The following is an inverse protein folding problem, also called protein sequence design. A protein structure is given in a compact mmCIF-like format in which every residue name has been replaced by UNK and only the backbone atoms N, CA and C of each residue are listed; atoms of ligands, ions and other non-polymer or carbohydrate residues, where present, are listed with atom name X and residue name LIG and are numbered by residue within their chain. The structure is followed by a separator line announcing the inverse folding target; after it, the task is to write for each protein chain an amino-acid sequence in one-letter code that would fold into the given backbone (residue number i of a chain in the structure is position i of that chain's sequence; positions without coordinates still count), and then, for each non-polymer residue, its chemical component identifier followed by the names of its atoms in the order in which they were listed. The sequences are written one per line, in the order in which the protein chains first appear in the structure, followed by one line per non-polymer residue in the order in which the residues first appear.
data_IF_565500109651
#
_entry.id   IF_565500109651
#
_cell.length_a   1.000
_cell.length_b   1.000
_cell.length_c   1.000
_cell.angle_alpha   90.00
_cell.angle_beta   90.00
_cell.angle_gamma   90.00
#
_symmetry.space_group_name_H-M   'P 1'
#
loop_
_entity.id
_entity.type
_entity.pdbx_description
1 polymer ?
#
# COMPACT_ATOMS: atom_id res chain seq x y z
N UNK A 1 9.94 5.15 24.46
CA UNK A 1 10.50 4.66 23.23
C UNK A 1 9.34 5.50 21.63
N UNK A 2 10.50 6.02 21.47
CA UNK A 2 9.97 6.84 19.45
C UNK A 2 9.63 5.45 18.68
N UNK A 3 8.28 5.24 18.57
CA UNK A 3 7.74 4.86 17.62
C UNK A 3 6.76 5.76 16.58
N UNK A 4 7.76 5.72 15.25
CA UNK A 4 7.50 6.29 14.28
C UNK A 4 5.94 5.91 13.37
N UNK A 5 4.98 6.18 13.45
CA UNK A 5 3.96 5.29 12.05
C UNK A 5 4.51 5.06 11.14
N UNK A 6 5.29 5.89 10.29
CA UNK A 6 6.11 5.22 8.88
C UNK A 6 6.39 3.85 8.82
N UNK A 7 7.24 3.36 10.28
CA UNK A 7 7.89 2.04 10.36
C UNK A 7 6.70 1.23 10.23
N UNK A 8 5.89 1.44 11.02
CA UNK A 8 4.50 0.29 10.43
C UNK A 8 4.70 0.17 9.21
N UNK A 9 4.16 1.70 8.57
CA UNK A 9 3.78 1.67 7.08
C UNK A 9 4.58 1.20 6.28
N UNK A 10 6.38 1.17 6.58
CA UNK A 10 7.20 0.38 5.44
C UNK A 10 6.88 -1.04 5.80
N UNK A 11 6.30 -2.00 7.07
CA UNK A 11 6.41 -3.40 7.24
C UNK A 11 5.16 -3.94 6.47
N UNK A 12 4.42 -3.06 5.93
CA UNK A 12 2.87 -3.25 6.12
C UNK A 12 2.38 -2.90 4.72
N UNK A 13 2.00 -1.90 4.79
CA UNK A 13 1.13 -1.12 3.41
C UNK A 13 2.32 -1.03 2.29
N UNK A 14 3.84 -0.86 2.42
CA UNK A 14 4.37 -0.28 1.53
C UNK A 14 5.10 -1.98 0.81
N UNK A 15 5.11 -2.56 1.51
CA UNK A 15 4.83 -3.93 0.47
C UNK A 15 3.81 -4.47 -0.13
N UNK A 16 2.51 -4.23 0.26
CA UNK A 16 0.98 -4.42 -0.26
C UNK A 16 0.58 -3.75 -1.72
N UNK A 17 1.27 -2.32 -1.27
CA UNK A 17 1.58 -1.61 -2.50
C UNK A 17 2.28 -2.27 -3.54
N UNK A 18 3.51 -2.60 -3.56
CA UNK A 18 4.05 -3.31 -4.36
C UNK A 18 3.96 -4.40 -4.79
N UNK A 19 3.05 -5.41 -4.36
CA UNK A 19 2.12 -6.35 -4.37
C UNK A 19 1.06 -6.22 -5.70
N UNK A 20 0.38 -5.25 -5.01
CA UNK A 20 -0.75 -4.63 -5.69
C UNK A 20 -0.01 -4.09 -7.28
N UNK A 21 1.01 -3.55 -7.27
CA UNK A 21 1.98 -2.96 -8.28
C UNK A 21 2.09 -4.33 -9.45
N UNK A 22 2.99 -4.93 -8.38
CA UNK A 22 3.45 -6.23 -9.64
C UNK A 22 2.09 -6.98 -9.94
N UNK A 23 1.37 -7.56 -9.38
CA UNK A 23 0.03 -8.10 -9.79
C UNK A 23 -0.28 -7.16 -11.40
N UNK A 24 -0.72 -6.04 -10.89
CA UNK A 24 -1.79 -4.91 -11.62
C UNK A 24 -0.37 -5.20 -13.59
N UNK A 25 0.67 -5.23 -13.34
CA UNK A 25 1.75 -5.36 -14.54
C UNK A 25 1.96 -6.40 -14.85
N UNK A 26 1.83 -7.55 -14.20
CA UNK A 26 1.74 -9.13 -14.46
C UNK A 26 0.35 -9.36 -15.45
N UNK A 27 -0.76 -9.08 -14.48
CA UNK A 27 -2.21 -9.44 -14.96
C UNK A 27 -2.56 -8.83 -16.18
N UNK A 28 -2.25 -8.07 -16.01
CA UNK A 28 -3.41 -6.29 -17.28
C UNK A 28 -2.33 -5.96 -18.10
N UNK A 29 -1.13 -5.87 -18.04
CA UNK A 29 -0.27 -5.65 -19.33
C UNK A 29 0.69 -6.36 -19.46
N UNK A 30 0.87 -7.97 -18.57
CA UNK A 30 1.32 -9.13 -19.12
C UNK A 30 2.74 -8.90 -19.34
N UNK A 31 3.41 -8.33 -18.44
CA UNK A 31 4.88 -7.86 -18.05
C UNK A 31 5.18 -9.51 -17.31
N UNK A 32 6.48 -10.00 -17.98
CA UNK A 32 7.23 -11.18 -17.45
C UNK A 32 7.30 -10.44 -15.79
N UNK A 33 7.71 -11.59 -14.91
CA UNK A 33 8.36 -11.14 -13.63
C UNK A 33 9.64 -10.35 -13.60
N UNK A 34 10.45 -10.96 -14.44
CA UNK A 34 11.71 -10.54 -14.57
C UNK A 34 11.94 -9.33 -15.08
N UNK A 35 10.95 -8.50 -15.87
CA UNK A 35 10.81 -6.98 -16.33
C UNK A 35 10.52 -6.19 -15.15
N UNK A 36 9.03 -6.86 -14.40
CA UNK A 36 8.61 -6.06 -13.13
C UNK A 36 9.84 -5.96 -12.10
N UNK A 37 10.39 -7.09 -12.12
CA UNK A 37 11.48 -7.02 -10.83
C UNK A 37 12.40 -5.58 -10.99
N UNK A 38 12.99 -5.82 -12.42
CA UNK A 38 13.93 -5.21 -12.64
C UNK A 38 12.88 -3.24 -12.64
N UNK A 39 12.04 -3.16 -12.91
CA UNK A 39 11.06 -1.73 -12.74
C UNK A 39 11.10 -1.33 -11.17
N UNK A 40 10.96 -2.38 -10.41
CA UNK A 40 10.89 -2.23 -9.02
C UNK A 40 12.11 -2.45 -8.11
N UNK A 41 12.97 -2.55 -9.05
CA UNK A 41 14.46 -2.43 -8.24
C UNK A 41 14.19 -3.70 -7.09
N UNK A 42 13.55 -4.78 -7.11
CA UNK A 42 13.25 -6.25 -6.31
C UNK A 42 14.10 -7.42 -6.83
N UNK A 43 14.18 -8.26 -6.32
CA UNK A 43 14.78 -9.81 -7.17
C UNK A 43 13.64 -10.21 -7.49
N UNK A 44 13.16 -11.50 -8.78
CA UNK A 44 12.13 -11.86 -9.52
C UNK A 44 11.62 -12.95 -8.23
N UNK A 45 12.29 -13.57 -7.20
CA UNK A 45 11.93 -13.97 -5.61
C UNK A 45 11.23 -13.48 -5.50
N UNK A 46 11.25 -11.88 -5.04
CA UNK A 46 10.14 -10.87 -4.41
C UNK A 46 9.02 -10.91 -5.14
N UNK A 47 8.96 -10.66 -6.34
CA UNK A 47 8.21 -10.81 -7.24
C UNK A 47 6.81 -12.24 -7.05
N UNK A 48 7.75 -13.21 -6.87
CA UNK A 48 7.15 -14.51 -6.84
C UNK A 48 6.12 -14.43 -5.61
N UNK A 49 7.11 -13.69 -4.16
CA UNK A 49 6.56 -13.54 -3.00
C UNK A 49 4.99 -12.73 -2.83
N UNK A 50 5.30 -11.74 -4.06
CA UNK A 50 4.30 -10.42 -3.85
C UNK A 50 3.44 -11.39 -4.76
N UNK A 51 3.33 -11.52 -5.76
CA UNK A 51 2.29 -12.88 -6.53
C UNK A 51 1.51 -14.19 -5.57
N UNK A 52 2.16 -14.84 -4.90
CA UNK A 52 1.53 -15.86 -4.31
C UNK A 52 0.65 -15.30 -2.62
N UNK A 53 1.00 -13.67 -2.37
CA UNK A 53 0.70 -13.34 -1.30
C UNK A 53 1.53 -13.68 0.25
N UNK A 54 2.46 -14.37 0.14
CA UNK A 54 3.44 -14.32 0.95
C UNK A 54 4.17 -13.20 1.55
N UNK A 55 4.45 -12.73 0.89
CA UNK A 55 4.90 -10.88 0.97
C UNK A 55 3.87 -9.95 0.57
N UNK A 56 3.79 -8.93 1.39
CA UNK A 56 2.25 -8.42 0.54
C UNK A 56 1.18 -8.27 0.58
N UNK A 57 0.94 -9.42 1.71
CA UNK A 57 -0.41 -9.56 1.91
C UNK A 57 -0.97 -9.12 3.01
N UNK A 58 -0.42 -8.48 4.02
CA UNK A 58 -0.83 -7.81 5.11
C UNK A 58 -1.83 -7.09 4.63
N UNK A 59 -1.72 -6.57 4.26
CA UNK A 59 -3.30 -5.59 3.44
C UNK A 59 -3.81 -5.38 2.63
N UNK A 60 -5.19 -5.89 2.44
CA UNK A 60 -5.48 -6.55 1.06
C UNK A 60 -6.20 -4.84 0.45
N UNK A 61 -5.30 -3.94 -0.35
CA UNK A 61 -5.52 -3.19 -0.84
C UNK A 61 -6.67 -3.05 -2.36
N UNK A 62 -7.07 -4.15 -2.58
CA UNK A 62 -8.37 -4.44 -3.98
C UNK A 62 -9.34 -4.21 -3.38
N UNK A 63 -9.98 -4.01 -1.69
CA UNK A 63 -10.76 -3.75 -1.61
C UNK A 63 -11.63 -1.98 -1.37
N UNK A 64 -10.35 -1.61 -2.17
CA UNK A 64 -10.76 0.42 -1.96
C UNK A 64 -10.76 0.50 -3.45
N UNK A 65 -11.18 0.91 -4.32
CA UNK A 65 -11.37 1.58 -5.44
C UNK A 65 -10.73 2.60 -5.86
N UNK A 66 -10.52 3.69 -5.05
CA UNK A 66 -9.73 5.09 -4.69
C UNK A 66 -8.35 4.56 -4.16
N UNK A 67 -8.11 3.67 -3.79
CA UNK A 67 -6.57 3.00 -3.91
C UNK A 67 -6.47 2.16 -4.87
N UNK A 68 -6.70 1.66 -5.70
CA UNK A 68 -6.45 0.87 -6.72
C UNK A 68 -6.43 1.75 -8.13
N UNK A 69 -7.33 2.87 -7.78
CA UNK A 69 -6.77 3.64 -9.18
C UNK A 69 -5.65 4.18 -8.85
N UNK A 70 -5.22 4.55 -7.35
CA UNK A 70 -3.70 5.34 -7.76
C UNK A 70 -2.30 4.02 -8.32
N UNK A 71 -3.29 2.73 -7.71
CA UNK A 71 -2.06 1.62 -8.06
C UNK A 71 -1.80 1.07 -9.63
N UNK A 72 -3.05 1.30 -10.09
CA UNK A 72 -3.25 1.00 -11.64
C UNK A 72 -2.47 2.49 -12.33
N UNK A 73 -2.49 3.71 -12.00
CA UNK A 73 -2.01 4.99 -12.49
C UNK A 73 -0.63 4.42 -11.86
N UNK A 74 0.13 4.26 -11.36
CA UNK A 74 1.35 3.92 -10.84
C UNK A 74 2.01 2.72 -12.01
N UNK A 75 0.98 1.79 -11.88
CA UNK A 75 1.73 0.72 -13.33
C UNK A 75 1.66 0.99 -14.57
N UNK A 76 0.66 1.71 -15.17
CA UNK A 76 0.30 2.66 -16.38
C UNK A 76 1.94 3.35 -16.52
N UNK A 77 2.31 4.14 -16.01
CA UNK A 77 3.29 5.52 -15.85
C UNK A 77 4.36 4.26 -15.98
N UNK A 78 4.66 3.20 -15.50
CA UNK A 78 5.51 2.10 -15.54
C UNK A 78 5.87 1.65 -17.14
N UNK A 79 4.67 1.22 -17.22
CA UNK A 79 4.53 1.03 -18.81
C UNK A 79 4.56 1.49 -19.67
N UNK A 80 3.99 3.07 -19.65
CA UNK A 80 3.99 4.25 -20.63
C UNK A 80 5.51 4.73 -20.56
N UNK A 81 6.46 4.65 -19.47
CA UNK A 81 7.25 5.39 -19.09
C UNK A 81 7.48 6.84 -19.09
N UNK A 82 6.48 7.27 -18.70
CA UNK A 82 5.94 8.77 -18.86
C UNK A 82 6.29 9.74 -16.95
N UNK A 83 6.16 8.36 -15.86
CA UNK A 83 6.66 8.23 -14.30
C UNK A 83 7.68 8.90 -14.60
N UNK A 84 8.22 9.96 -13.66
CA UNK A 84 9.84 9.53 -13.27
C UNK A 84 10.03 9.11 -11.61
N UNK A 85 11.00 8.78 -10.65
CA UNK A 85 10.81 8.14 -9.95
C UNK A 85 10.23 9.50 -8.28
N UNK A 86 10.11 10.82 -8.77
CA UNK A 86 9.14 11.43 -7.56
C UNK A 86 8.17 11.37 -7.71
N UNK A 87 7.69 11.52 -9.05
CA UNK A 87 5.73 11.22 -9.31
C UNK A 87 5.59 9.59 -8.90
N UNK A 88 6.39 8.91 -8.89
CA UNK A 88 6.10 7.00 -8.31
C UNK A 88 5.67 7.66 -6.57
N UNK A 89 7.01 8.23 -6.58
CA UNK A 89 6.98 8.76 -5.09
C UNK A 89 5.79 8.91 -4.12
N UNK A 90 5.72 10.27 -5.11
CA UNK A 90 4.31 11.12 -4.53
C UNK A 90 2.87 10.37 -4.63
N UNK A 91 2.60 9.56 -5.53
CA UNK A 91 1.52 8.50 -6.08
C UNK A 91 1.66 7.74 -4.68
N UNK A 92 2.98 6.76 -4.11
CA UNK A 92 2.58 5.96 -3.28
C UNK A 92 2.71 6.60 -1.80
N UNK A 93 2.88 8.27 -1.61
CA UNK A 93 2.45 8.74 -0.53
C UNK A 93 0.96 8.86 -0.12
N UNK A 94 0.30 9.31 -1.29
CA UNK A 94 -1.09 9.16 -1.78
C UNK A 94 -2.01 7.76 -1.56
N UNK A 95 -1.22 6.73 -2.27
CA UNK A 95 -2.08 5.64 -1.61
C UNK A 95 -2.13 5.73 0.25
N UNK A 96 -0.63 6.26 0.93
CA UNK A 96 -0.16 6.48 2.17
C UNK A 96 -1.43 7.42 3.59
N UNK A 97 -1.53 7.94 2.66
CA UNK A 97 -2.97 9.36 2.72
C UNK A 97 -3.87 8.44 2.48
N UNK A 98 -4.41 8.23 1.40
CA UNK A 98 -6.15 7.49 1.34
C UNK A 98 -6.53 6.64 2.34
N UNK A 99 -5.47 5.41 2.55
CA UNK A 99 -5.30 4.41 3.56
C UNK A 99 -5.47 4.63 4.60
N UNK A 100 -5.16 6.26 5.11
CA UNK A 100 -4.94 6.20 6.82
C UNK A 100 -5.92 7.11 6.67
N UNK A 101 -6.49 8.09 5.99
CA UNK A 101 -7.67 8.86 6.09
C UNK A 101 -8.93 8.29 6.10
N UNK A 102 -9.14 7.25 5.52
CA UNK A 102 -10.19 6.38 5.49
C UNK A 102 -10.39 4.97 6.25
N UNK A 103 -9.25 5.24 7.29
CA UNK A 103 -9.17 4.24 8.43
C UNK A 103 -8.87 2.89 8.09
N UNK A 104 -8.69 1.87 6.94
CA UNK A 104 -8.22 0.88 6.32
C UNK A 104 -7.49 0.04 7.31
N UNK A 105 -6.17 0.43 8.15
CA UNK A 105 -5.76 -0.58 8.70
C UNK A 105 -6.47 -1.08 10.05
N UNK A 106 -7.75 -0.37 10.47
CA UNK A 106 -8.40 -0.56 11.44
C UNK A 106 -9.21 -1.86 10.73
N UNK A 107 -9.95 -1.51 9.27
CA UNK A 107 -10.83 -2.55 8.97
C UNK A 107 -10.40 -3.31 8.34
N UNK A 108 -8.74 -3.75 8.17
CA UNK A 108 -7.81 -4.72 7.47
C UNK A 108 -7.32 -5.71 8.54
N UNK A 109 -7.71 -5.20 9.67
CA UNK A 109 -7.14 -6.05 10.60
C UNK A 109 -5.98 -6.76 11.31
N UNK A 110 -4.95 -5.98 10.67
CA UNK A 110 -3.55 -5.64 10.76
C UNK A 110 -3.29 -5.91 11.99
N UNK A 111 -2.71 -6.73 12.46
CA UNK A 111 -2.19 -7.44 13.75
C UNK A 111 -0.60 -7.19 13.71
N UNK A 112 0.08 -6.58 14.28
CA UNK A 112 1.85 -6.47 14.43
C UNK A 112 1.92 -6.72 15.72
N UNK A 113 3.52 -7.52 15.82
CA UNK A 113 3.73 -8.35 17.25
C UNK A 113 4.97 -7.14 17.35
N UNK A 114 5.42 -7.34 18.90
CA UNK A 114 6.47 -6.56 19.70
C UNK A 114 6.29 -5.30 19.62
N UNK A 115 7.30 -4.24 19.25
CA UNK A 115 7.19 -3.08 19.42
C UNK A 115 6.56 -2.08 19.00
N UNK A 116 5.71 -2.72 17.74
CA UNK A 116 4.99 -1.96 16.75
C UNK A 116 3.24 -2.12 16.78
N UNK A 117 2.99 -3.10 18.16
CA UNK A 117 1.60 -3.20 18.37
C UNK A 117 0.88 -1.98 18.74
N UNK A 118 1.25 -1.27 19.13
CA UNK A 118 0.65 -0.12 19.83
C UNK A 118 0.94 1.02 18.81
N UNK A 119 2.07 0.74 17.51
CA UNK A 119 2.03 1.85 16.34
C UNK A 119 0.82 1.92 15.52
N UNK A 120 0.04 1.24 15.34
CA UNK A 120 -0.66 1.04 14.66
C UNK A 120 -1.93 1.92 14.39
N UNK A 121 -2.68 2.14 16.12
CA UNK A 121 -3.65 2.88 16.17
C UNK A 121 -2.83 4.97 15.77
N UNK A 122 -1.23 4.72 16.14
CA UNK A 122 -0.99 5.99 15.94
C UNK A 122 -1.41 6.53 14.00
N UNK A 123 -1.10 5.15 13.88
CA UNK A 123 -1.33 5.60 11.70
C UNK A 123 -2.32 6.00 11.33
N UNK A 124 -3.22 6.07 12.10
CA UNK A 124 -4.65 6.33 11.56
C UNK A 124 -4.86 7.66 12.79
N UNK A 125 -4.46 7.94 13.89
CA UNK A 125 -5.28 8.93 14.66
C UNK A 125 -5.13 10.52 14.16
N UNK A 126 -3.92 10.46 13.46
CA UNK A 126 -3.76 11.81 13.29
C UNK A 126 -5.70 12.10 12.18
N UNK A 127 -6.13 11.16 11.25
CA UNK A 127 -7.10 11.33 10.11
C UNK A 127 -8.38 11.12 11.09
N UNK A 128 -8.50 10.82 12.76
CA UNK A 128 -9.43 10.68 13.07
C UNK A 128 -10.46 11.75 13.30
N UNK A 129 -10.30 13.23 13.13
CA UNK A 129 -10.94 13.98 13.42
C UNK A 129 -11.74 14.49 12.14
N UNK A 130 -10.90 14.25 11.20
CA UNK A 130 -11.74 14.59 9.80
C UNK A 130 -12.39 13.62 9.52
N UNK A 131 -12.18 12.13 10.00
CA UNK A 131 -13.36 10.69 9.96
C UNK A 131 -14.58 11.13 10.62
N UNK A 132 -14.62 11.90 11.63
CA UNK A 132 -15.64 12.25 12.55
C UNK A 132 -16.22 13.50 11.90
N UNK A 133 -15.48 14.29 11.51
CA UNK A 133 -16.53 15.72 10.87
C UNK A 133 -17.25 14.79 9.18
N UNK A 134 -17.01 13.69 9.00
CA UNK A 134 -17.52 13.14 7.39
C UNK A 134 -18.18 12.12 7.89
N UNK A 135 -18.37 11.78 9.29
CA UNK A 135 -19.49 10.79 9.66
C UNK A 135 -18.97 9.08 9.27
N UNK A 136 -17.71 9.18 8.82
CA UNK A 136 -17.29 7.69 8.05
C UNK A 136 -16.46 7.14 9.50
N UNK A 137 -16.43 7.32 11.07
CA UNK A 137 -15.96 6.98 11.96
C UNK A 137 -16.85 5.99 12.43
N UNK A 138 -18.27 6.25 12.32
CA UNK A 138 -19.62 5.35 12.80
C UNK A 138 -19.38 3.68 11.70
N UNK A 139 -19.21 4.38 10.49
CA UNK A 139 -19.13 2.90 9.47
C UNK A 139 -17.93 1.76 9.61
N UNK A 140 -16.98 2.41 10.63
CA UNK A 140 -15.74 1.23 10.80
C UNK A 140 -15.48 0.96 11.99
N UNK A 141 -16.81 0.93 12.94
CA UNK A 141 -16.97 0.20 13.81
C UNK A 141 -18.21 -0.93 13.82
#
# INVERSE_FOLDING_TARGET
MLIQPCEVIVKTLIPSVRAAVSRELIEKHGLRQVDVANFLGVTQAAISQYMRGARGGIMDLSSDEEVMEVVRRIAEGIVKGDLDKYEISLLTCEICYRVRRKGLYRSSGVKMKGKYKEAIDLVCREYDEMRERSGILERLK
#
